data_IF_367521127254
#
_entry.id   IF_367521127254
#
_cell.length_a   1.000
_cell.length_b   1.000
_cell.length_c   1.000
_cell.angle_alpha   90.00
_cell.angle_beta   90.00
_cell.angle_gamma   90.00
#
_symmetry.space_group_name_H-M   'P 1'
#
loop_
_entity.id
_entity.type
_entity.pdbx_description
1 polymer ?
#
# COMPACT_ATOMS: atom_id res chain seq x y z
N UNK A 1 -21.89 -14.72 26.62
CA UNK A 1 -20.34 -15.47 27.40
C UNK A 1 -19.97 -16.66 26.20
N UNK A 2 -20.48 -17.73 26.17
CA UNK A 2 -20.02 -18.40 25.11
C UNK A 2 -19.94 -18.54 23.31
N UNK A 3 -20.71 -17.59 23.44
CA UNK A 3 -20.46 -16.96 21.49
C UNK A 3 -19.33 -16.06 21.66
N UNK A 4 -19.49 -14.93 22.53
CA UNK A 4 -18.22 -14.21 22.44
C UNK A 4 -16.79 -13.92 22.79
N UNK A 5 -16.91 -15.36 23.38
CA UNK A 5 -15.37 -16.30 23.63
C UNK A 5 -15.14 -16.72 22.31
N UNK A 6 -15.95 -17.68 21.39
CA UNK A 6 -15.82 -17.78 20.23
C UNK A 6 -15.57 -17.15 18.57
N UNK A 7 -16.00 -15.82 18.97
CA UNK A 7 -15.74 -14.64 17.77
C UNK A 7 -14.34 -14.24 18.54
N UNK A 8 -14.01 -13.98 19.73
CA UNK A 8 -12.54 -13.83 20.01
C UNK A 8 -11.49 -14.39 19.87
N UNK A 9 -11.78 -15.52 19.74
CA UNK A 9 -10.84 -16.66 19.56
C UNK A 9 -10.67 -16.80 17.67
N UNK A 10 -11.77 -16.78 17.51
CA UNK A 10 -11.53 -16.54 15.89
C UNK A 10 -10.91 -15.48 15.22
N UNK A 11 -11.32 -14.28 15.58
CA UNK A 11 -10.64 -13.28 15.28
C UNK A 11 -8.76 -12.93 15.59
N UNK A 12 -8.87 -13.31 16.87
CA UNK A 12 -7.64 -13.92 17.23
C UNK A 12 -6.59 -14.91 16.38
N UNK A 13 -7.31 -15.80 15.72
CA UNK A 13 -6.87 -16.87 14.52
C UNK A 13 -6.45 -15.64 12.92
N UNK A 14 -7.18 -15.42 12.88
CA UNK A 14 -7.46 -14.55 11.54
C UNK A 14 -6.23 -13.52 11.71
N UNK A 15 -5.83 -13.25 12.90
CA UNK A 15 -5.00 -12.10 13.11
C UNK A 15 -3.62 -12.70 12.94
N UNK A 16 -3.71 -14.00 13.92
CA UNK A 16 -2.23 -14.87 13.85
C UNK A 16 -2.00 -15.19 12.16
N UNK A 17 -2.83 -15.50 11.23
CA UNK A 17 -3.38 -16.41 10.18
C UNK A 17 -2.36 -14.72 9.37
N UNK A 18 -2.87 -13.64 9.52
CA UNK A 18 -2.46 -12.49 8.55
C UNK A 18 -0.73 -12.19 9.38
N UNK A 19 -0.60 -12.26 10.29
CA UNK A 19 0.90 -12.29 10.61
C UNK A 19 1.77 -13.31 9.77
N UNK A 20 1.71 -14.38 10.09
CA UNK A 20 2.53 -15.60 9.18
C UNK A 20 2.41 -15.09 7.88
N UNK A 21 1.64 -14.80 6.86
CA UNK A 21 1.15 -14.56 6.05
C UNK A 21 2.61 -13.17 5.37
N UNK A 22 2.59 -12.34 6.70
CA UNK A 22 3.66 -11.06 6.53
C UNK A 22 4.99 -11.76 6.81
N UNK A 23 5.31 -12.85 7.78
CA UNK A 23 6.64 -13.30 7.12
C UNK A 23 6.98 -13.82 6.39
N UNK A 24 5.91 -14.76 6.09
CA UNK A 24 6.63 -15.39 4.64
C UNK A 24 6.24 -13.91 2.99
N UNK A 25 6.01 -12.77 2.87
CA UNK A 25 6.14 -11.69 2.16
C UNK A 25 8.03 -11.26 2.72
N UNK A 26 8.05 -10.78 4.21
CA UNK A 26 9.28 -10.28 4.20
C UNK A 26 10.34 -11.50 3.69
N UNK A 27 10.26 -12.65 4.12
CA UNK A 27 11.39 -13.44 3.70
C UNK A 27 11.16 -13.63 1.93
N UNK A 28 10.21 -13.94 1.10
CA UNK A 28 10.53 -13.71 -0.07
C UNK A 28 11.40 -12.21 -0.57
N UNK A 29 10.80 -11.20 0.10
CA UNK A 29 11.81 -10.06 -0.27
C UNK A 29 13.15 -9.94 -0.17
N UNK A 30 13.39 -10.69 1.07
CA UNK A 30 15.11 -10.96 1.62
C UNK A 30 15.67 -11.63 0.71
N UNK A 31 15.08 -12.75 0.28
CA UNK A 31 15.55 -14.09 -0.42
C UNK A 31 15.98 -13.53 -1.89
N UNK A 32 15.49 -12.18 -1.92
CA UNK A 32 15.45 -11.90 -3.84
C UNK A 32 16.27 -10.45 -3.42
N UNK A 33 16.70 -10.09 -2.60
CA UNK A 33 17.49 -8.52 -3.02
C UNK A 33 18.84 -9.07 -2.76
N UNK A 34 19.86 -10.32 -2.16
CA UNK A 34 21.04 -11.04 -2.73
C UNK A 34 21.13 -11.48 -3.38
N UNK A 35 20.40 -11.68 -4.78
CA UNK A 35 21.11 -12.52 -5.94
C UNK A 35 21.14 -11.88 -7.29
N UNK A 36 22.26 -10.90 -7.31
CA UNK A 36 22.20 -10.53 -8.85
C UNK A 36 23.09 -11.26 -9.30
N UNK A 37 22.67 -12.28 -10.73
CA UNK A 37 22.72 -12.87 -11.91
C UNK A 37 23.54 -13.54 -11.68
N UNK A 38 22.71 -14.96 -11.41
CA UNK A 38 22.89 -16.43 -12.26
C UNK A 38 21.82 -17.20 -11.73
N UNK A 39 20.69 -17.42 -12.83
CA UNK A 39 19.74 -18.85 -13.02
C UNK A 39 18.18 -17.83 -12.67
N UNK A 40 17.81 -17.69 -14.51
CA UNK A 40 16.11 -17.67 -14.37
C UNK A 40 15.78 -19.15 -13.18
N UNK A 41 15.62 -18.61 -12.19
CA UNK A 41 14.69 -19.55 -10.92
C UNK A 41 13.37 -19.17 -11.83
N UNK A 42 12.57 -20.56 -12.13
CA UNK A 42 10.93 -20.10 -11.44
C UNK A 42 10.60 -19.47 -10.59
N UNK A 43 10.01 -18.44 -11.05
CA UNK A 43 9.69 -17.85 -9.30
C UNK A 43 8.91 -18.99 -8.61
N UNK A 44 9.08 -19.35 -7.76
CA UNK A 44 8.16 -20.24 -6.45
C UNK A 44 6.97 -19.93 -6.69
N UNK A 45 6.05 -21.00 -7.09
CA UNK A 45 4.40 -20.94 -7.40
C UNK A 45 4.44 -20.97 -5.53
N UNK A 46 4.15 -19.98 -4.79
CA UNK A 46 3.95 -19.53 -3.14
C UNK A 46 2.49 -19.63 -3.37
N UNK A 47 2.01 -20.48 -3.03
CA UNK A 47 0.57 -20.38 -3.32
C UNK A 47 0.40 -19.04 -1.59
N UNK A 48 -0.08 -17.82 -2.15
CA UNK A 48 -0.43 -16.98 -0.88
C UNK A 48 -1.78 -17.36 -0.95
N UNK A 49 -2.13 -16.90 0.45
CA UNK A 49 -3.72 -17.30 0.89
C UNK A 49 -4.60 -15.93 -0.14
N UNK A 50 -5.48 -16.60 -0.49
CA UNK A 50 -6.74 -15.07 -0.87
C UNK A 50 -7.22 -15.09 0.77
N UNK A 51 -7.23 -13.42 0.47
CA UNK A 51 -7.17 -12.75 1.65
C UNK A 51 -8.59 -11.89 1.67
N UNK A 52 -9.48 -11.72 2.23
CA UNK A 52 -10.72 -10.67 2.66
C UNK A 52 -10.19 -9.25 2.60
N UNK A 53 -10.82 -8.67 2.43
CA UNK A 53 -10.15 -6.76 2.27
C UNK A 53 -9.84 -6.35 3.97
N UNK A 54 -10.10 -6.81 4.65
CA UNK A 54 -10.11 -6.47 6.13
C UNK A 54 -8.61 -7.03 5.80
N UNK A 55 -8.83 -8.45 6.02
CA UNK A 55 -7.14 -9.03 6.53
C UNK A 55 -6.02 -8.31 4.83
N UNK A 56 -6.38 -7.55 4.18
CA UNK A 56 -5.46 -7.33 3.31
C UNK A 56 -5.23 -5.91 3.71
N UNK A 57 -6.08 -4.84 4.16
CA UNK A 57 -5.93 -3.86 4.95
C UNK A 57 -4.42 -4.01 6.11
N UNK A 58 -5.60 -5.40 7.18
CA UNK A 58 -4.04 -5.49 8.15
C UNK A 58 -2.89 -5.79 7.51
N UNK A 59 -2.87 -7.04 6.55
CA UNK A 59 -1.50 -7.28 5.96
C UNK A 59 -0.44 -6.15 5.36
N UNK A 60 -1.10 -5.40 4.65
CA UNK A 60 -0.64 -3.42 4.30
C UNK A 60 -0.45 -2.87 4.94
N UNK A 61 -0.82 -2.77 6.70
CA UNK A 61 -0.75 -2.00 7.18
C UNK A 61 0.75 -2.42 8.34
N UNK A 62 0.65 -3.90 8.67
CA UNK A 62 1.69 -4.53 9.17
C UNK A 62 3.24 -4.53 8.19
N UNK A 63 3.11 -4.82 6.77
CA UNK A 63 4.34 -4.38 5.75
C UNK A 63 4.68 -2.39 5.81
N UNK A 64 3.50 -1.47 6.29
CA UNK A 64 3.71 -0.18 6.40
C UNK A 64 4.12 -0.07 7.52
N UNK A 65 4.92 -1.04 8.52
CA UNK A 65 5.55 -0.92 9.65
C UNK A 65 6.94 -1.15 9.46
N UNK A 66 7.49 -1.93 8.24
CA UNK A 66 8.86 -2.26 7.71
C UNK A 66 9.72 -1.16 6.84
N UNK A 67 10.88 -0.90 7.53
CA UNK A 67 11.86 0.05 7.33
C UNK A 67 11.99 0.05 6.07
N UNK A 68 12.08 -1.07 5.04
CA UNK A 68 12.27 -1.07 3.78
C UNK A 68 11.76 -2.45 2.99
N UNK A 69 10.94 -2.27 1.81
CA UNK A 69 10.33 -3.51 0.94
C UNK A 69 11.41 -3.61 -0.39
N UNK A 70 11.39 -4.61 -0.90
CA UNK A 70 11.92 -4.45 -2.11
C UNK A 70 11.40 -4.64 -3.04
N UNK A 71 11.81 -3.99 -4.12
CA UNK A 71 10.37 -3.79 -5.82
C UNK A 71 9.94 -5.10 -5.95
N UNK A 72 10.84 -6.31 -5.66
CA UNK A 72 9.88 -7.67 -6.31
C UNK A 72 9.15 -7.81 -5.05
N UNK A 73 9.28 -7.90 -4.14
CA UNK A 73 8.20 -7.51 -3.11
C UNK A 73 6.67 -6.90 -3.51
N UNK A 74 7.24 -5.66 -3.27
CA UNK A 74 5.64 -4.76 -4.07
C UNK A 74 5.19 -4.87 -5.33
N UNK A 75 5.98 -5.58 -6.49
CA UNK A 75 5.61 -5.79 -7.39
C UNK A 75 4.61 -7.06 -7.13
N UNK A 76 5.18 -7.99 -6.66
CA UNK A 76 4.38 -9.53 -6.20
C UNK A 76 3.07 -9.44 -5.43
N UNK A 77 3.27 -8.37 -4.66
CA UNK A 77 2.14 -7.94 -3.49
C UNK A 77 0.84 -7.79 -4.65
N UNK A 78 0.94 -6.49 -5.32
CA UNK A 78 0.19 -5.94 -6.64
C UNK A 78 -0.50 -7.08 -6.81
N UNK A 79 0.81 -8.26 -7.94
CA UNK A 79 0.02 -9.21 -9.06
C UNK A 79 -0.91 -9.98 -8.28
N UNK A 80 -0.29 -10.32 -7.27
CA UNK A 80 -1.26 -12.00 -5.86
C UNK A 80 -2.36 -11.17 -5.52
N UNK A 81 -2.57 -10.11 -5.17
CA UNK A 81 -3.83 -9.81 -4.39
C UNK A 81 -4.51 -8.46 -5.60
N UNK A 82 -4.09 -8.05 -6.10
CA UNK A 82 -4.74 -6.85 -7.39
C UNK A 82 -5.13 -5.41 -6.89
N UNK A 83 -3.97 -5.57 -5.92
CA UNK A 83 -4.49 -4.22 -5.23
C UNK A 83 -5.19 -3.19 -5.40
N UNK A 84 -5.00 -2.74 -6.79
CA UNK A 84 -5.24 -1.52 -7.50
C UNK A 84 -6.99 -1.87 -7.75
N UNK A 85 -7.35 -2.78 -7.45
CA UNK A 85 -8.65 -3.31 -8.12
C UNK A 85 -9.35 -3.61 -6.67
N UNK A 86 -9.00 -3.49 -5.50
CA UNK A 86 -9.60 -3.80 -4.38
C UNK A 86 -10.47 -2.45 -3.91
N UNK A 87 -10.99 -2.35 -3.01
CA UNK A 87 -11.38 -1.49 -2.47
C UNK A 87 -11.14 -0.13 -2.18
N UNK A 88 -11.41 0.97 -1.76
CA UNK A 88 -10.81 2.33 -1.25
C UNK A 88 -9.89 2.10 -0.42
N UNK A 89 -10.23 1.19 0.75
CA UNK A 89 -9.02 0.97 1.91
C UNK A 89 -8.30 0.19 1.98
N UNK A 90 -8.00 -0.81 1.11
CA UNK A 90 -7.12 -1.52 0.30
C UNK A 90 -6.43 -1.06 -0.64
N UNK A 91 -7.01 -0.04 -1.48
CA UNK A 91 -6.01 0.64 -2.83
C UNK A 91 -5.41 2.09 -1.56
N UNK A 92 -5.62 2.84 -0.51
CA UNK A 92 -5.64 3.61 0.21
C UNK A 92 -3.76 2.66 0.65
N UNK A 93 -3.94 2.30 1.76
CA UNK A 93 -2.91 1.51 2.03
C UNK A 93 -1.95 0.55 0.98
N UNK A 94 -2.29 0.54 -0.19
CA UNK A 94 -1.30 0.56 -1.06
C UNK A 94 -0.79 1.61 -1.47
N UNK A 95 -1.17 2.54 -1.67
CA UNK A 95 -0.89 3.54 -2.27
C UNK A 95 0.48 4.25 -1.16
N UNK A 96 0.08 3.96 0.00
CA UNK A 96 1.03 4.35 1.53
C UNK A 96 1.94 3.70 1.42
N UNK A 97 2.14 2.05 0.58
CA UNK A 97 2.98 1.80 0.30
C UNK A 97 4.29 1.95 -0.46
N UNK A 98 3.80 2.36 -1.68
CA UNK A 98 3.86 3.09 -2.91
C UNK A 98 5.31 4.30 -3.06
N UNK A 99 4.22 5.26 -2.03
CA UNK A 99 4.99 6.39 -2.03
C UNK A 99 6.52 6.27 -0.88
N UNK A 100 6.02 5.29 0.66
CA UNK A 100 6.79 5.27 1.78
C UNK A 100 8.37 4.59 0.90
N UNK A 101 8.04 3.90 -0.07
CA UNK A 101 9.44 3.20 -0.44
C UNK A 101 9.50 3.67 -1.66
N UNK A 102 9.13 4.76 -2.49
CA UNK A 102 9.55 5.61 -3.65
C UNK A 102 9.22 4.21 -4.94
N UNK A 103 8.03 3.69 -5.09
CA UNK A 103 8.31 2.61 -6.11
C UNK A 103 7.37 3.23 -7.12
N UNK A 104 8.46 3.79 -8.22
CA UNK A 104 8.02 4.57 -9.12
C UNK A 104 6.94 4.09 -10.45
N UNK A 105 7.05 2.52 -10.05
CA UNK A 105 6.00 1.79 -11.55
C UNK A 105 4.40 1.74 -10.73
N UNK A 106 4.21 2.27 -9.21
CA UNK A 106 3.43 2.24 -8.90
C UNK A 106 2.43 3.61 -8.58
N UNK A 107 3.19 4.63 -9.08
CA UNK A 107 2.52 6.12 -9.14
C UNK A 107 1.58 6.25 -10.00
N UNK A 108 1.32 5.43 -10.63
CA UNK A 108 -0.49 5.50 -11.50
C UNK A 108 -1.34 4.90 -10.50
N UNK A 109 -0.77 4.36 -9.67
CA UNK A 109 -2.06 3.87 -8.80
C UNK A 109 -2.64 5.17 -8.00
N UNK A 110 -1.13 5.76 -7.43
CA UNK A 110 -1.13 6.89 -6.56
C UNK A 110 -2.40 7.87 -7.38
N UNK A 111 -1.67 8.32 -8.75
CA UNK A 111 -2.40 9.67 -9.27
C UNK A 111 -4.10 9.29 -9.48
N UNK A 112 -4.41 7.68 -9.91
CA UNK A 112 -5.66 7.25 -10.15
C UNK A 112 -6.87 7.68 -8.49
N UNK A 113 -5.99 7.21 -7.57
CA UNK A 113 -6.73 7.40 -6.09
C UNK A 113 -6.70 8.56 -5.75
N UNK A 114 -5.55 9.81 -6.25
CA UNK A 114 -5.90 11.41 -5.26
C UNK A 114 -6.86 11.69 -5.90
N UNK A 115 -6.99 11.58 -7.76
CA UNK A 115 -8.38 11.93 -8.34
C UNK A 115 -9.51 11.58 -8.27
N UNK A 116 -9.69 10.06 -7.66
CA UNK A 116 -10.86 9.72 -7.69
C UNK A 116 -11.35 9.32 -5.97
N UNK A 117 -10.66 9.21 -5.56
CA UNK A 117 -10.64 9.04 -3.99
C UNK A 117 -10.13 10.05 -2.83
N UNK A 118 -10.69 11.35 -3.28
CA UNK A 118 -10.52 12.30 -2.84
C UNK A 118 -10.01 12.86 -1.62
N UNK A 119 -11.14 12.72 -0.81
CA UNK A 119 -11.81 12.73 1.06
C UNK A 119 -10.37 11.58 1.63
N UNK A 120 -9.97 10.34 1.20
CA UNK A 120 -9.36 9.94 1.62
C UNK A 120 -7.84 9.99 1.23
N UNK A 121 -7.59 10.25 0.00
CA UNK A 121 -6.36 10.93 -0.56
C UNK A 121 -5.54 12.05 0.12
N UNK A 122 -6.30 12.65 0.93
CA UNK A 122 -5.40 14.21 1.72
C UNK A 122 -4.44 13.86 2.71
N UNK A 123 -4.40 12.51 3.19
CA UNK A 123 -3.39 11.90 3.46
C UNK A 123 -1.97 11.61 3.04
N UNK A 124 -2.39 11.23 2.08
CA UNK A 124 -1.28 10.89 0.86
C UNK A 124 -0.51 12.07 0.04
N UNK A 125 -1.34 12.70 0.39
CA UNK A 125 -0.58 14.44 -0.05
C UNK A 125 0.24 14.52 1.06
N UNK A 126 0.21 15.02 2.30
CA UNK A 126 1.62 14.23 3.31
C UNK A 126 2.54 13.63 2.91
N UNK A 127 2.42 11.99 2.99
CA UNK A 127 3.24 11.53 2.37
C UNK A 127 4.09 11.75 1.45
N UNK A 128 3.67 12.00 0.17
CA UNK A 128 4.29 12.46 -1.10
C UNK A 128 5.46 13.72 -0.44
N UNK A 129 5.05 14.33 0.20
CA UNK A 129 6.30 15.73 1.00
C UNK A 129 7.05 15.51 1.58
N UNK A 130 6.85 14.44 2.51
CA UNK A 130 7.59 14.03 3.70
C UNK A 130 8.92 13.67 3.58
N UNK A 131 9.25 12.67 2.11
CA UNK A 131 10.71 12.45 1.95
C UNK A 131 11.15 13.73 0.90
N UNK A 132 10.50 14.51 0.48
CA UNK A 132 11.04 15.86 -0.06
C UNK A 132 11.42 15.07 -1.96
N UNK A 133 10.83 14.06 -1.90
CA UNK A 133 11.15 13.13 -3.45
C UNK A 133 10.68 14.11 -4.57
N UNK A 134 11.44 14.70 -5.66
CA UNK A 134 11.26 15.56 -6.76
C UNK A 134 9.86 15.14 -7.84
N UNK A 135 9.98 13.60 -7.86
CA UNK A 135 9.27 12.84 -8.40
C UNK A 135 8.15 13.14 -7.73
N UNK A 136 7.62 12.51 -6.97
CA UNK A 136 6.38 12.49 -5.77
C UNK A 136 5.84 14.02 -5.23
N UNK A 137 7.02 14.79 -4.54
CA UNK A 137 5.96 16.39 -5.22
C UNK A 137 5.63 16.91 -6.93
N UNK A 138 6.10 16.25 -7.58
CA UNK A 138 5.48 16.83 -9.07
C UNK A 138 4.38 15.74 -9.25
N UNK A 139 4.56 14.91 -9.03
CA UNK A 139 2.99 13.90 -8.36
C UNK A 139 2.00 14.55 -8.06
N UNK A 140 2.39 15.10 -6.65
CA UNK A 140 1.24 15.77 -5.95
C UNK A 140 0.76 17.08 -6.59
N UNK A 141 1.29 17.54 -6.83
CA UNK A 141 1.53 19.11 -7.81
C UNK A 141 0.14 18.98 -8.67
N UNK A 142 0.60 18.05 -10.07
CA UNK A 142 -0.20 17.60 -10.63
C UNK A 142 -1.60 16.92 -11.07
N UNK A 143 -1.74 16.36 -9.90
CA UNK A 143 -2.74 15.74 -9.18
C UNK A 143 -3.96 16.64 -8.53
N UNK A 144 -3.16 17.70 -7.71
CA UNK A 144 -3.97 18.72 -7.12
C UNK A 144 -4.39 19.67 -8.14
N UNK A 145 -3.69 20.55 -9.29
CA UNK A 145 -3.75 20.98 -10.52
C UNK A 145 -4.99 20.64 -10.76
N UNK A 146 -5.23 19.08 -11.50
CA UNK A 146 -6.42 18.75 -11.97
C UNK A 146 -7.34 18.31 -10.80
N UNK A 147 -7.98 18.16 -9.87
CA UNK A 147 -9.02 18.20 -8.55
C UNK A 147 -9.23 19.20 -8.08
N UNK A 148 -8.44 20.39 -7.91
CA UNK A 148 -8.63 21.57 -6.99
C UNK A 148 -10.11 22.06 -6.68
N UNK A 149 -10.65 22.35 -8.19
CA UNK A 149 -11.69 23.06 -8.27
C UNK A 149 -13.28 22.18 -7.87
N UNK A 150 -13.09 20.13 -8.17
CA UNK A 150 -13.52 19.78 -7.32
C UNK A 150 -13.65 19.17 -6.15
N UNK A 151 -12.76 19.55 -5.50
CA UNK A 151 -12.01 19.13 -4.41
C UNK A 151 -12.95 20.06 -3.02
N UNK A 152 -13.36 19.30 -1.93
CA UNK A 152 -14.11 19.72 -1.34
C UNK A 152 -13.18 20.98 -0.64
N UNK A 153 -13.85 21.99 0.15
CA UNK A 153 -12.94 23.29 0.56
C UNK A 153 -12.22 23.11 1.94
N UNK A 154 -12.21 22.40 2.44
CA UNK A 154 -11.98 22.24 3.91
C UNK A 154 -10.41 21.73 3.30
N UNK A 155 -10.75 20.24 2.66
CA UNK A 155 -9.09 19.53 2.25
C UNK A 155 -8.51 19.89 1.23
N UNK A 156 -8.99 21.05 0.47
CA UNK A 156 -8.31 22.10 -0.92
C UNK A 156 -7.75 22.89 -0.09
N UNK A 157 -8.02 23.44 0.87
CA UNK A 157 -6.59 24.55 2.04
C UNK A 157 -5.67 23.41 2.84
N UNK A 158 -5.95 22.10 3.27
CA UNK A 158 -5.12 21.61 3.72
C UNK A 158 -4.34 21.17 2.76
N UNK A 159 -4.68 20.36 1.70
CA UNK A 159 -3.82 20.33 0.78
C UNK A 159 -2.55 21.05 -0.22
N UNK A 160 -3.34 22.34 0.01
CA UNK A 160 -2.42 23.76 -0.81
C UNK A 160 -1.48 23.69 0.36
N UNK A 161 -1.68 24.18 1.55
CA UNK A 161 -0.82 24.48 2.77
C UNK A 161 0.45 23.15 2.56
N UNK A 162 0.38 22.02 2.62
CA UNK A 162 1.03 20.81 1.91
C UNK A 162 1.95 21.27 0.76
N UNK A 163 1.22 21.44 -0.19
CA UNK A 163 2.12 21.15 -1.50
C UNK A 163 2.57 22.32 -2.38
N UNK A 164 2.09 23.75 -1.94
CA UNK A 164 2.50 25.10 -2.38
C UNK A 164 3.39 25.65 -1.64
#
# INVERSE_FOLDING_TARGET
WLYEGSAAWSQARLVEEVKAEVVKWILFGRSHQGKSRKRKRMEPKVIYKELMSDQLVMLLELLLEESELSVTLLRALQRTYRLREQDAEVRHRWCELVIKHAYSPGYRDVEHFLIHDQAMGVYLYGELMVQEDPEQQALARRCLSLVQEEMDQSARRVVEEMVL
#
